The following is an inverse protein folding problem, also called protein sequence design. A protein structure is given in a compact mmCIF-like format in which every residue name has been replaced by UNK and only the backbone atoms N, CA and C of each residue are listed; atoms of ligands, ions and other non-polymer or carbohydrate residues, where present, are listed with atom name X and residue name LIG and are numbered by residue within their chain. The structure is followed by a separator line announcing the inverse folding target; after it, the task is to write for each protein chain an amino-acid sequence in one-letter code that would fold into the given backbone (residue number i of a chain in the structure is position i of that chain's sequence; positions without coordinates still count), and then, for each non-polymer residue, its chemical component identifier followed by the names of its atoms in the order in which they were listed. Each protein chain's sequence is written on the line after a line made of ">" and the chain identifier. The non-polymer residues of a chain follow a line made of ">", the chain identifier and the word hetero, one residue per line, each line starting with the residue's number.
data_IF_798185297380
#
_entry.id   IF_798185297380
#
_cell.length_a   1.000
_cell.length_b   1.000
_cell.length_c   1.000
_cell.angle_alpha   90.00
_cell.angle_beta   90.00
_cell.angle_gamma   90.00
#
_symmetry.space_group_name_H-M   'P 1'
#
loop_
_entity.id
_entity.type
_entity.pdbx_description
1 polymer ?
#
# COMPACT_ATOMS: atom_id res chain seq x y z
N UNK A 1 4.15 14.63 -1.40
CA UNK A 1 5.14 13.89 -0.85
C UNK A 1 5.80 12.89 -2.16
N UNK A 2 7.28 12.83 -1.68
CA UNK A 2 8.05 11.45 -2.56
C UNK A 2 8.20 10.17 -1.48
N UNK A 3 7.48 9.09 -2.50
CA UNK A 3 7.04 7.81 -1.56
C UNK A 3 8.32 7.57 -0.67
N UNK A 4 9.54 7.35 -1.19
CA UNK A 4 10.82 7.55 -0.13
C UNK A 4 10.02 8.25 1.14
N UNK A 5 10.20 8.94 1.23
CA UNK A 5 10.04 10.23 2.56
C UNK A 5 8.91 9.09 3.24
N UNK A 6 7.75 9.20 2.70
CA UNK A 6 6.28 8.91 3.65
C UNK A 6 6.62 7.63 4.09
N UNK A 7 7.22 6.45 3.18
CA UNK A 7 7.78 5.29 3.88
C UNK A 7 8.36 5.47 4.79
N UNK A 8 9.60 6.12 4.70
CA UNK A 8 10.53 6.39 6.25
C UNK A 8 9.73 7.04 7.35
N UNK A 9 8.89 7.74 7.07
CA UNK A 9 8.13 8.42 8.13
C UNK A 9 7.14 7.64 8.81
N UNK A 10 6.61 6.82 7.94
CA UNK A 10 5.13 6.16 8.42
C UNK A 10 5.18 4.61 8.84
N UNK A 11 6.52 3.96 8.18
CA UNK A 11 6.75 2.94 8.10
C UNK A 11 7.90 2.67 9.01
N UNK A 12 9.48 3.41 8.66
CA UNK A 12 10.65 3.09 9.26
C UNK A 12 11.45 2.67 8.14
N UNK A 13 12.69 2.34 8.35
CA UNK A 13 14.22 2.17 7.81
C UNK A 13 13.57 1.57 6.33
N UNK A 14 14.21 2.44 5.35
CA UNK A 14 14.75 1.96 3.91
C UNK A 14 15.73 0.51 3.82
N UNK A 15 15.49 -0.43 3.70
CA UNK A 15 16.84 -1.40 3.59
C UNK A 15 16.43 -0.85 1.57
N UNK A 16 17.69 -2.11 1.52
CA UNK A 16 18.06 -2.02 0.12
C UNK A 16 17.17 -2.83 -0.69
N UNK A 17 16.56 -3.39 0.13
CA UNK A 17 15.54 -4.24 -0.69
C UNK A 17 14.00 -3.68 -1.27
N UNK A 18 13.58 -2.74 -0.48
CA UNK A 18 12.42 -1.96 0.23
C UNK A 18 12.98 -1.24 -0.91
N UNK A 19 14.09 -0.32 -1.13
CA UNK A 19 14.39 1.21 -1.97
C UNK A 19 14.69 0.15 -3.49
N UNK A 20 15.07 -0.97 -4.08
CA UNK A 20 14.85 -1.45 -5.34
C UNK A 20 13.61 -1.48 -5.56
N UNK A 21 12.59 -2.27 -4.71
CA UNK A 21 10.91 -2.42 -5.35
C UNK A 21 10.06 -1.21 -4.64
N UNK A 22 10.58 0.32 -4.61
CA UNK A 22 10.08 0.83 -4.53
C UNK A 22 10.38 1.74 -5.41
N UNK A 23 11.78 1.33 -5.98
CA UNK A 23 11.99 2.37 -7.51
C UNK A 23 11.47 1.52 -8.73
N UNK A 24 11.03 0.40 -8.55
CA UNK A 24 10.16 0.24 -9.54
C UNK A 24 9.07 -0.10 -9.32
N UNK A 25 8.38 0.17 -8.13
CA UNK A 25 6.99 0.88 -8.27
C UNK A 25 6.92 2.18 -8.84
N UNK A 26 7.94 2.98 -8.33
CA UNK A 26 8.20 4.63 -9.02
C UNK A 26 7.87 4.29 -10.95
N UNK A 27 8.54 3.26 -11.59
CA UNK A 27 8.65 3.09 -12.61
C UNK A 27 7.36 2.80 -13.48
N UNK A 28 6.56 2.18 -12.34
CA UNK A 28 5.34 1.60 -13.00
C UNK A 28 4.29 2.56 -12.57
N UNK A 29 3.67 3.11 -11.39
CA UNK A 29 3.23 3.66 -10.70
C UNK A 29 3.08 5.46 -10.52
N UNK A 30 2.09 6.00 -10.95
CA UNK A 30 2.45 7.56 -10.86
C UNK A 30 2.34 7.43 -8.86
N UNK A 31 3.66 8.51 -8.54
CA UNK A 31 3.98 8.88 -7.19
C UNK A 31 2.59 8.92 -6.10
N UNK A 32 1.53 9.54 -6.44
CA UNK A 32 0.45 9.87 -5.77
C UNK A 32 -0.14 8.26 -5.35
N UNK A 33 -0.48 7.47 -6.07
CA UNK A 33 -0.79 6.42 -6.21
C UNK A 33 0.04 5.04 -4.83
N UNK A 34 1.56 5.50 -5.12
CA UNK A 34 2.34 4.88 -4.16
C UNK A 34 2.36 5.14 -2.87
N UNK A 35 2.10 6.73 -2.80
CA UNK A 35 2.09 7.79 -1.59
C UNK A 35 0.83 6.86 -0.78
N UNK A 36 -0.39 7.01 -1.49
CA UNK A 36 -1.32 6.80 -0.81
C UNK A 36 -1.95 5.11 -0.47
N UNK A 37 -1.08 4.31 -0.94
CA UNK A 37 -0.67 3.09 -0.69
C UNK A 37 -0.20 2.79 0.57
N UNK A 38 0.96 3.33 0.58
CA UNK A 38 1.85 3.18 1.80
C UNK A 38 1.12 4.08 2.94
N UNK A 39 0.59 4.76 3.18
CA UNK A 39 -0.72 5.76 3.74
C UNK A 39 -1.69 4.12 4.45
N UNK A 40 -2.01 3.95 3.07
CA UNK A 40 -3.28 2.75 3.59
C UNK A 40 -2.47 1.35 4.52
N UNK A 41 -1.41 1.33 3.86
CA UNK A 41 -0.97 0.33 4.93
C UNK A 41 0.11 0.52 6.04
N UNK A 42 -0.37 2.07 6.57
CA UNK A 42 -0.11 2.41 7.77
C UNK A 42 -1.16 2.35 8.51
N UNK A 43 -2.53 2.64 8.16
CA UNK A 43 -3.95 3.16 8.42
C UNK A 43 -4.30 1.75 9.21
N UNK A 44 -4.24 0.72 7.95
CA UNK A 44 -4.42 -0.75 8.73
C UNK A 44 -3.28 -1.24 9.02
N UNK A 45 -2.76 -0.57 9.84
CA UNK A 45 -1.62 -1.32 11.34
C UNK A 45 -0.52 -2.51 10.27
N UNK A 46 -0.84 -2.67 8.96
CA UNK A 46 0.01 -3.42 8.45
C UNK A 46 1.97 -3.38 8.65
N UNK A 47 1.70 -1.66 8.23
CA UNK A 47 2.97 -1.15 8.22
C UNK A 47 4.10 -2.18 7.34
N UNK A 48 3.68 -2.31 6.06
CA UNK A 48 4.84 -3.15 5.26
C UNK A 48 4.89 -3.28 3.81
N UNK A 49 5.80 -2.87 3.21
CA UNK A 49 5.75 -2.92 1.90
C UNK A 49 5.13 -3.65 1.41
N UNK A 50 4.96 -4.57 1.13
CA UNK A 50 4.04 -5.76 0.52
C UNK A 50 2.81 -5.79 0.44
N UNK A 51 2.36 -4.84 1.99
CA UNK A 51 1.12 -4.61 1.70
C UNK A 51 0.64 -3.40 0.73
N UNK A 52 1.48 -2.24 0.95
CA UNK A 52 1.19 -1.39 -0.31
C UNK A 52 1.29 -1.55 -1.65
N UNK A 53 2.69 -2.93 -1.76
CA UNK A 53 2.77 -3.48 -3.27
C UNK A 53 1.12 -4.05 -3.64
N UNK A 54 0.74 -4.78 -2.82
CA UNK A 54 -0.96 -5.61 -2.85
C UNK A 54 -1.98 -4.67 -3.23
N UNK A 55 -1.90 -3.39 -2.77
CA UNK A 55 -2.80 -2.37 -2.84
C UNK A 55 -2.38 -1.35 -3.87
N UNK A 56 -1.33 -1.27 -4.44
CA UNK A 56 -1.20 -0.73 -6.00
C UNK A 56 -1.22 -1.95 -7.35
N UNK A 57 -1.09 -3.37 -6.79
CA UNK A 57 -1.55 -4.03 -7.57
C UNK A 57 -3.12 -4.34 -8.07
N UNK A 58 -3.67 -4.39 -6.72
CA UNK A 58 -5.48 -4.20 -7.49
C UNK A 58 -5.70 -3.14 -8.07
N UNK A 59 -5.24 -2.00 -7.58
CA UNK A 59 -5.84 -0.77 -8.37
C UNK A 59 -5.37 -0.68 -9.58
N UNK A 60 -3.81 -1.10 -10.10
CA UNK A 60 -4.15 -1.45 -11.70
C UNK A 60 -4.75 -2.42 -12.17
N UNK A 61 -5.54 -3.68 -11.39
CA UNK A 61 -6.18 -4.49 -12.10
C UNK A 61 -7.87 -4.44 -12.27
N UNK A 62 -8.19 -3.44 -11.22
CA UNK A 62 -9.57 -3.44 -10.77
C UNK A 62 -10.25 -2.14 -10.84
N UNK A 63 -9.07 -1.12 -10.97
CA UNK A 63 -8.75 0.14 -11.22
C UNK A 63 -9.03 1.23 -9.72
N UNK A 64 -8.78 2.14 -9.59
CA UNK A 64 -8.63 2.81 -8.57
C UNK A 64 -10.00 3.50 -8.37
N UNK A 65 -10.70 2.83 -7.25
CA UNK A 65 -12.23 3.21 -6.37
C UNK A 65 -11.80 4.64 -5.87
N UNK A 66 -12.05 5.52 -6.48
CA UNK A 66 -11.80 6.67 -5.86
C UNK A 66 -12.93 7.06 -4.64
N UNK A 67 -12.92 6.46 -4.20
CA UNK A 67 -13.68 5.86 -2.49
C UNK A 67 -13.00 7.62 -1.53
N UNK A 68 -12.43 8.51 -1.93
CA UNK A 68 -12.07 10.07 -1.57
C UNK A 68 -13.50 10.56 -0.75
N UNK A 69 -14.18 10.23 -1.19
CA UNK A 69 -15.74 11.24 -1.33
C UNK A 69 -17.07 10.31 -0.20
N UNK A 70 -16.09 9.84 1.23
CA UNK A 70 -17.66 9.65 1.81
C UNK A 70 -17.72 8.44 3.07
N UNK A 71 -16.89 8.58 3.69
CA UNK A 71 -17.41 7.83 4.74
C UNK A 71 -18.76 6.34 4.93
N UNK A 72 -18.10 5.66 5.24
CA UNK A 72 -18.62 4.45 5.68
C UNK A 72 -19.50 2.96 5.03
N UNK A 73 -18.35 2.44 4.43
CA UNK A 73 -18.94 1.20 4.17
C UNK A 73 -17.87 0.05 3.91
N UNK A 74 -17.90 -1.04 4.71
CA UNK A 74 -16.81 -2.05 4.26
C UNK A 74 -15.23 -1.89 4.07
N UNK A 75 -14.85 -2.26 4.94
CA UNK A 75 -13.09 -2.96 5.97
C UNK A 75 -13.41 -3.63 4.14
N UNK A 76 -12.24 -3.49 3.51
CA UNK A 76 -11.83 -4.21 2.69
C UNK A 76 -11.13 -5.51 3.10
N UNK A 77 -12.03 -6.66 2.40
CA UNK A 77 -11.32 -8.02 2.86
C UNK A 77 -9.85 -8.15 2.97
N UNK A 78 -9.00 -8.20 3.59
CA UNK A 78 -7.74 -8.11 3.58
C UNK A 78 -7.55 -9.56 3.09
N UNK A 79 -7.16 -9.89 1.93
CA UNK A 79 -6.41 -11.02 1.40
C UNK A 79 -5.98 -12.24 1.83
N UNK A 80 -5.26 -11.63 3.28
CA UNK A 80 -4.01 -12.11 4.28
C UNK A 80 -5.07 -12.99 5.06
N UNK A 81 -6.28 -12.46 5.53
CA UNK A 81 -7.26 -12.94 6.80
C UNK A 81 -7.18 -14.52 5.76
N UNK A 82 -7.59 -15.08 4.76
CA UNK A 82 -7.95 -16.36 4.54
C UNK A 82 -6.49 -17.38 4.86
N UNK A 83 -5.58 -16.52 5.22
CA UNK A 83 -4.24 -17.55 5.55
C UNK A 83 -3.77 -17.93 7.01
N UNK A 84 -4.75 -16.76 7.52
CA UNK A 84 -4.80 -16.54 9.28
C UNK A 84 -5.45 -17.44 10.07
N UNK A 85 -6.58 -17.99 9.49
CA UNK A 85 -7.24 -19.49 9.67
C UNK A 85 -7.36 -20.43 9.57
N UNK A 86 -6.14 -20.74 9.27
CA UNK A 86 -5.95 -22.62 9.18
C UNK A 86 -5.66 -23.23 10.67
N UNK A 87 -6.68 -24.04 11.09
CA UNK A 87 -6.46 -24.57 12.87
C UNK A 87 -5.44 -25.49 12.70
#
# INVERSE_FOLDING_TARGET
>A
SRPAQVYEQEIGLLTPAVTAALADAEAKYPAAWIVEAIRLAVLNNARSWRYAEAILHRWETEGRDDESAGRSAGRPANPFDALIHRD
#
